data_IF_469193017986
#
_entry.id   IF_469193017986
#
_cell.length_a   1.000
_cell.length_b   1.000
_cell.length_c   1.000
_cell.angle_alpha   90.00
_cell.angle_beta   90.00
_cell.angle_gamma   90.00
#
_symmetry.space_group_name_H-M   'P 1'
#
loop_
_entity.id
_entity.type
_entity.pdbx_description
1 polymer ?
#
# COMPACT_ATOMS: atom_id res chain seq x y z
N UNK A 1 -5.28 55.83 3.02
CA UNK A 1 -6.82 54.68 2.90
C UNK A 1 -6.56 54.12 1.68
N UNK A 2 -5.94 54.44 0.63
CA UNK A 2 -6.38 53.59 -0.59
C UNK A 2 -4.39 52.78 -0.63
N UNK A 3 -3.65 53.17 -0.34
CA UNK A 3 -2.26 52.48 0.06
C UNK A 3 -2.52 51.36 0.58
N UNK A 4 -2.97 51.08 2.24
CA UNK A 4 -3.11 50.85 3.15
C UNK A 4 -4.25 49.48 2.68
N UNK A 5 -5.08 49.98 1.47
CA UNK A 5 -6.20 49.18 1.30
C UNK A 5 -5.47 47.96 0.07
N UNK A 6 -4.54 48.48 -0.88
CA UNK A 6 -3.79 48.27 -1.91
C UNK A 6 -2.94 47.25 -1.59
N UNK A 7 -2.14 47.31 -0.60
CA UNK A 7 -1.24 46.62 0.47
C UNK A 7 -2.46 45.33 1.32
N UNK A 8 -3.18 46.06 1.26
CA UNK A 8 -3.63 44.29 2.10
C UNK A 8 -3.95 43.31 1.31
N UNK A 9 -4.17 44.02 -0.11
CA UNK A 9 -4.94 43.53 -1.24
C UNK A 9 -3.68 42.47 -1.46
N UNK A 10 -2.11 42.70 -1.97
CA UNK A 10 -1.37 42.43 -2.35
C UNK A 10 -0.77 41.00 -0.97
N UNK A 11 -1.01 41.56 0.42
CA UNK A 11 -0.88 40.17 1.33
C UNK A 11 -1.99 39.52 1.61
N UNK A 12 -2.63 39.64 1.04
CA UNK A 12 -3.81 38.47 0.73
C UNK A 12 -3.72 37.61 -0.44
N UNK A 13 -2.21 38.34 -1.37
CA UNK A 13 -1.87 37.43 -2.49
C UNK A 13 -3.00 37.49 -3.64
N UNK A 14 -3.77 38.82 -3.98
CA UNK A 14 -4.19 39.61 -5.19
C UNK A 14 -3.29 39.96 -5.47
N UNK A 15 -2.55 39.70 -7.02
CA UNK A 15 -1.73 40.57 -7.64
C UNK A 15 -2.20 40.40 -8.79
N UNK A 16 -3.35 40.79 -9.15
CA UNK A 16 -3.87 41.05 -10.42
C UNK A 16 -4.21 42.40 -10.97
N UNK A 17 -4.26 43.55 -9.41
CA UNK A 17 -4.30 44.43 -9.73
C UNK A 17 -3.32 45.41 -9.95
N UNK A 18 -3.01 46.72 -10.71
CA UNK A 18 -1.52 47.65 -10.98
C UNK A 18 -2.02 48.66 -9.36
N UNK A 19 -1.18 48.75 -8.84
CA UNK A 19 -1.25 50.26 -7.38
C UNK A 19 -0.62 51.15 -8.27
N UNK A 20 -1.72 52.19 -8.15
CA UNK A 20 -1.25 53.47 -9.15
C UNK A 20 -2.04 54.48 -8.16
N UNK A 21 -0.91 55.05 -7.45
CA UNK A 21 -1.07 56.60 -6.68
C UNK A 21 -0.77 57.85 -6.89
N UNK A 22 -1.46 58.52 -7.51
CA UNK A 22 -1.02 59.66 -8.38
C UNK A 22 -0.72 61.13 -7.49
N UNK A 23 -0.71 60.67 -6.16
CA UNK A 23 -1.04 62.27 -5.36
C UNK A 23 0.38 62.70 -4.65
N UNK A 24 1.98 62.38 -4.85
CA UNK A 24 2.94 63.47 -5.37
C UNK A 24 3.53 62.21 -5.83
N UNK A 25 5.08 62.70 -6.05
CA UNK A 25 6.20 61.97 -7.00
C UNK A 25 6.66 60.83 -5.72
N UNK A 26 6.61 61.06 -4.21
CA UNK A 26 6.93 60.03 -3.63
C UNK A 26 6.17 58.48 -3.88
N UNK A 27 4.73 59.04 -3.67
CA UNK A 27 3.74 57.89 -3.68
C UNK A 27 3.74 57.10 -5.34
N UNK A 28 4.54 57.95 -6.33
CA UNK A 28 4.73 57.19 -7.61
C UNK A 28 5.56 56.58 -7.40
N UNK A 29 6.92 56.71 -6.95
CA UNK A 29 7.89 55.70 -6.99
C UNK A 29 7.56 54.37 -6.02
N UNK A 30 7.28 54.92 -5.24
CA UNK A 30 6.19 53.55 -4.05
C UNK A 30 5.08 52.83 -5.30
N UNK A 31 4.51 53.34 -5.66
CA UNK A 31 3.50 52.80 -6.66
C UNK A 31 4.52 51.69 -7.57
N UNK A 32 5.21 52.47 -8.10
CA UNK A 32 6.02 51.74 -8.80
C UNK A 32 6.99 50.47 -8.43
N UNK A 33 7.60 50.31 -7.34
CA UNK A 33 8.62 49.85 -6.56
C UNK A 33 7.46 48.48 -6.05
N UNK A 34 6.23 48.43 -5.76
CA UNK A 34 5.69 47.84 -5.07
C UNK A 34 4.69 46.93 -6.69
N UNK A 35 4.77 47.54 -7.26
CA UNK A 35 4.38 46.81 -8.57
C UNK A 35 5.60 46.33 -9.17
N UNK A 36 6.90 46.24 -9.32
CA UNK A 36 8.40 45.87 -9.13
C UNK A 36 8.31 44.25 -8.67
N UNK A 37 8.23 44.96 -7.53
CA UNK A 37 7.46 43.37 -6.26
C UNK A 37 7.10 42.44 -6.82
N UNK A 38 5.70 42.68 -7.02
CA UNK A 38 4.35 42.02 -7.49
C UNK A 38 5.12 41.29 -8.71
N UNK A 39 5.62 41.82 -10.07
CA UNK A 39 6.01 40.81 -11.14
C UNK A 39 6.90 40.22 -10.71
N UNK A 40 7.83 40.27 -10.16
CA UNK A 40 8.70 39.60 -9.43
C UNK A 40 8.51 38.23 -8.92
N UNK A 41 6.88 38.41 -7.46
CA UNK A 41 6.89 37.40 -7.07
C UNK A 41 5.83 36.81 -8.36
N UNK A 42 5.37 37.50 -9.04
CA UNK A 42 4.62 36.82 -10.50
C UNK A 42 5.41 35.97 -11.15
N UNK A 43 6.34 36.43 -11.54
CA UNK A 43 7.54 35.38 -12.38
C UNK A 43 8.21 34.58 -11.42
N UNK A 44 8.27 34.18 -10.17
CA UNK A 44 9.06 33.39 -9.54
C UNK A 44 8.14 32.26 -9.34
N UNK A 45 6.42 32.42 -9.07
CA UNK A 45 5.67 31.92 -9.28
C UNK A 45 5.31 30.77 -10.69
N UNK A 46 5.28 31.85 -11.86
CA UNK A 46 5.36 31.01 -13.15
C UNK A 46 6.58 30.21 -13.20
N UNK A 47 7.97 30.43 -12.95
CA UNK A 47 8.66 30.05 -12.96
C UNK A 47 9.08 28.24 -11.76
N UNK A 48 8.48 28.70 -10.57
CA UNK A 48 7.63 27.36 -10.07
C UNK A 48 7.21 26.39 -10.79
N UNK A 49 5.52 26.86 -11.22
CA UNK A 49 4.76 26.04 -11.95
C UNK A 49 5.57 25.57 -13.28
N UNK A 50 6.29 26.13 -14.15
CA UNK A 50 7.31 25.92 -15.56
C UNK A 50 7.82 24.52 -14.65
N UNK A 51 8.76 24.64 -13.48
CA UNK A 51 9.54 23.69 -13.27
C UNK A 51 8.72 22.32 -13.09
N UNK A 52 7.51 22.35 -12.15
CA UNK A 52 7.09 21.17 -11.83
C UNK A 52 5.91 20.81 -12.95
N UNK A 53 5.89 21.46 -13.78
CA UNK A 53 5.03 21.16 -15.46
C UNK A 53 6.01 20.11 -16.19
N UNK A 54 7.76 20.41 -15.93
CA UNK A 54 8.65 19.50 -16.52
C UNK A 54 8.60 18.00 -16.16
N UNK A 55 8.44 18.10 -14.79
CA UNK A 55 8.08 16.33 -14.70
C UNK A 55 7.52 15.19 -14.86
N UNK A 56 6.64 15.40 -15.85
CA UNK A 56 5.58 14.83 -15.91
C UNK A 56 4.61 14.19 -15.04
N UNK A 57 4.83 15.12 -13.81
CA UNK A 57 4.24 14.42 -12.74
C UNK A 57 3.27 15.66 -12.17
N UNK A 58 1.69 15.57 -12.47
CA UNK A 58 1.06 16.56 -11.54
C UNK A 58 1.06 16.50 -9.92
N UNK A 59 1.74 17.65 -10.09
CA UNK A 59 2.20 18.43 -8.59
C UNK A 59 1.69 19.45 -8.38
N UNK A 60 1.04 20.11 -7.06
CA UNK A 60 0.56 20.51 -6.54
C UNK A 60 1.04 21.39 -5.29
N UNK A 61 0.62 22.69 -4.96
CA UNK A 61 1.30 22.67 -3.63
C UNK A 61 0.23 24.41 -3.22
N UNK A 62 0.17 24.36 -1.39
CA UNK A 62 -0.22 25.24 -0.71
C UNK A 62 0.25 25.79 0.26
N UNK A 63 0.14 27.01 0.63
CA UNK A 63 0.60 27.86 1.72
C UNK A 63 -0.18 28.73 2.50
N UNK A 64 -1.19 28.65 3.76
CA UNK A 64 -1.33 29.19 4.43
C UNK A 64 -1.27 29.90 5.81
N UNK A 65 -1.57 31.00 5.91
CA UNK A 65 -1.46 31.48 7.57
C UNK A 65 -3.11 31.81 8.45
N UNK A 66 -3.15 30.68 9.43
CA UNK A 66 -4.12 30.47 10.18
C UNK A 66 -4.07 32.38 10.89
N UNK A 67 -3.42 33.06 11.02
CA UNK A 67 -3.37 33.74 11.75
C UNK A 67 -4.04 35.28 11.04
N UNK A 68 -3.08 35.29 9.69
CA UNK A 68 -4.20 36.18 8.81
C UNK A 68 -4.81 36.02 7.68
N UNK A 69 -5.39 34.82 7.69
CA UNK A 69 -5.96 34.11 7.00
C UNK A 69 -5.93 34.44 5.80
N UNK A 70 -4.35 33.88 5.13
CA UNK A 70 -4.66 33.78 3.68
C UNK A 70 -3.97 32.42 3.36
N UNK A 71 -4.16 31.87 2.02
CA UNK A 71 -4.11 31.12 1.48
C UNK A 71 -3.66 31.21 0.15
N UNK A 72 -2.60 30.47 -0.15
CA UNK A 72 -2.37 30.65 -1.54
C UNK A 72 -2.53 28.89 -1.79
N UNK A 73 -2.78 28.46 -3.40
CA UNK A 73 -3.32 27.21 -4.29
C UNK A 73 -2.98 27.14 -5.24
N UNK A 74 -1.44 26.28 -5.82
CA UNK A 74 -1.37 26.43 -7.34
C UNK A 74 -2.22 25.73 -8.04
N UNK A 75 -1.95 26.32 -9.40
CA UNK A 75 -3.01 25.23 -10.06
C UNK A 75 -3.08 23.66 -10.23
N UNK A 76 -1.79 23.44 -10.19
CA UNK A 76 -1.51 21.56 -9.95
C UNK A 76 -2.10 21.21 -8.70
N UNK A 77 -2.49 22.18 -7.50
CA UNK A 77 -3.72 21.53 -6.77
C UNK A 77 -4.51 21.38 -7.06
N UNK A 78 -5.32 22.76 -7.28
CA UNK A 78 -6.73 22.44 -8.28
C UNK A 78 -6.84 21.56 -9.00
N UNK A 79 -6.27 21.10 -9.91
CA UNK A 79 -6.09 20.09 -11.01
C UNK A 79 -6.47 18.72 -10.47
N UNK A 80 -5.22 18.24 -9.12
CA UNK A 80 -5.64 17.14 -8.16
C UNK A 80 -7.20 17.12 -7.54
N UNK A 81 -7.54 17.82 -7.38
CA UNK A 81 -8.13 18.12 -6.46
C UNK A 81 -9.79 18.48 -7.49
N UNK A 82 -10.03 18.63 -8.51
CA UNK A 82 -10.35 19.66 -9.64
C UNK A 82 -11.89 20.42 -8.87
N UNK A 83 -10.87 21.27 -8.46
CA UNK A 83 -11.36 22.31 -7.39
C UNK A 83 -11.65 23.61 -8.91
N UNK A 84 -13.33 23.76 -8.51
CA UNK A 84 -14.00 24.76 -9.44
C UNK A 84 -13.54 26.40 -8.29
N UNK A 85 -13.67 27.16 -9.04
CA UNK A 85 -14.09 28.84 -8.55
C UNK A 85 -14.84 29.10 -7.76
N UNK A 86 -15.56 28.54 -7.45
CA UNK A 86 -16.19 28.45 -5.95
C UNK A 86 -15.64 28.09 -4.89
N UNK A 87 -15.26 27.02 -5.06
CA UNK A 87 -14.80 26.10 -4.03
C UNK A 87 -13.26 27.02 -3.53
N UNK A 88 -12.45 27.46 -4.58
CA UNK A 88 -11.38 28.26 -4.11
C UNK A 88 -11.49 29.73 -3.45
N UNK A 89 -12.76 30.01 -3.98
CA UNK A 89 -13.25 31.72 -3.26
C UNK A 89 -13.32 30.70 -1.63
N UNK A 90 -14.55 30.12 -1.64
CA UNK A 90 -15.11 29.67 -0.35
C UNK A 90 -13.26 29.14 0.94
N UNK A 91 -12.33 28.55 0.21
CA UNK A 91 -11.57 28.40 1.11
C UNK A 91 -10.54 29.76 1.55
N UNK A 92 -10.79 30.41 0.35
CA UNK A 92 -9.86 32.15 1.01
C UNK A 92 -10.64 32.99 1.50
N UNK A 93 -11.53 32.82 1.72
CA UNK A 93 -12.86 33.80 2.86
C UNK A 93 -12.98 32.98 3.93
N UNK A 94 -13.05 31.55 4.48
CA UNK A 94 -12.20 30.80 5.56
C UNK A 94 -11.34 29.84 5.65
N UNK A 95 -10.54 30.54 5.94
CA UNK A 95 -9.28 29.25 5.62
C UNK A 95 -9.43 27.62 6.66
N UNK A 96 -10.67 27.62 7.78
CA UNK A 96 -10.88 26.37 8.49
C UNK A 96 -11.60 25.59 7.75
N UNK A 97 -12.40 26.17 6.82
CA UNK A 97 -12.56 25.16 5.65
C UNK A 97 -11.66 24.58 4.54
N UNK A 98 -10.57 24.95 4.20
CA UNK A 98 -9.70 24.63 3.78
C UNK A 98 -8.81 23.56 4.95
N UNK A 99 -9.04 23.77 6.04
CA UNK A 99 -7.97 22.99 6.95
C UNK A 99 -9.01 21.68 7.59
N UNK A 100 -10.27 22.03 7.05
CA UNK A 100 -10.93 20.71 7.21
C UNK A 100 -11.09 20.20 6.02
N UNK A 101 -11.18 20.34 5.05
CA UNK A 101 -10.98 19.67 3.76
C UNK A 101 -9.54 19.14 3.90
N UNK A 102 -8.13 19.54 4.34
CA UNK A 102 -7.07 18.82 4.44
C UNK A 102 -7.49 17.66 6.00
N UNK A 103 -8.06 17.76 6.89
CA UNK A 103 -8.03 17.18 8.15
C UNK A 103 -9.02 15.73 7.39
N UNK A 104 -10.58 15.90 6.43
CA UNK A 104 -10.72 14.48 5.81
C UNK A 104 -9.88 14.21 4.49
N UNK A 105 -8.84 14.77 4.22
CA UNK A 105 -7.97 13.88 3.25
C UNK A 105 -7.15 12.82 4.44
N UNK A 106 -6.55 13.66 5.11
CA UNK A 106 -5.96 12.67 6.36
C UNK A 106 -7.09 11.89 6.79
N UNK A 107 -7.99 10.96 6.66
CA UNK A 107 -8.96 10.11 7.37
C UNK A 107 -8.55 8.87 6.19
N UNK A 108 -7.82 9.41 5.07
CA UNK A 108 -8.55 8.52 3.67
C UNK A 108 -6.37 7.82 3.65
N UNK A 109 -5.60 7.80 4.33
CA UNK A 109 -4.22 7.82 4.74
C UNK A 109 -4.09 5.71 4.62
N UNK A 110 -3.12 5.54 3.46
CA UNK A 110 -2.87 4.15 3.21
C UNK A 110 -1.57 3.44 3.79
N UNK A 111 -0.67 4.41 3.34
CA UNK A 111 0.92 4.37 3.80
C UNK A 111 1.46 5.94 4.60
N UNK A 112 2.41 5.93 4.80
CA UNK A 112 3.04 7.22 5.90
C UNK A 112 3.08 8.04 4.46
N UNK A 113 2.39 9.40 4.88
CA UNK A 113 2.88 10.51 4.15
C UNK A 113 1.94 9.62 2.32
N UNK A 114 1.28 8.96 2.14
CA UNK A 114 0.11 8.62 0.89
C UNK A 114 -1.27 8.58 2.04
N UNK A 115 -1.86 8.76 0.49
CA UNK A 115 -3.76 9.17 0.71
C UNK A 115 -3.73 8.46 -0.27
N UNK A 116 -4.96 8.27 -0.11
CA UNK A 116 -6.23 7.73 -1.47
C UNK A 116 -7.30 8.37 -1.55
N UNK A 117 -7.89 8.53 -2.81
CA UNK A 117 -8.66 9.90 -2.69
C UNK A 117 -9.75 9.11 -3.41
N UNK A 118 -11.00 8.41 -2.86
CA UNK A 118 -11.58 7.90 -3.58
C UNK A 118 -12.78 8.38 -4.70
N UNK A 119 -13.22 9.34 -4.40
CA UNK A 119 -13.79 10.15 -5.69
C UNK A 119 -13.05 10.18 -6.77
N UNK A 120 -11.81 10.56 -6.91
CA UNK A 120 -11.12 10.86 -8.29
C UNK A 120 -10.35 9.38 -8.59
N UNK A 121 -10.32 8.59 -7.51
CA UNK A 121 -9.27 7.37 -7.73
C UNK A 121 -7.90 7.28 -7.74
N UNK A 122 -7.40 8.25 -6.90
CA UNK A 122 -5.91 8.87 -7.26
C UNK A 122 -5.25 8.74 -5.92
N UNK A 123 -4.08 8.23 -5.74
CA UNK A 123 -3.11 8.24 -4.80
C UNK A 123 -1.95 9.56 -5.35
N UNK A 124 -2.39 10.23 -3.29
CA UNK A 124 -1.17 11.14 -3.16
C UNK A 124 -1.00 11.04 -2.52
N UNK A 125 0.49 11.66 -2.70
CA UNK A 125 1.51 11.83 -1.29
C UNK A 125 1.73 13.62 -1.32
N UNK A 126 1.17 13.48 0.54
CA UNK A 126 1.33 15.07 0.81
C UNK A 126 2.34 15.00 1.93
N UNK A 127 3.17 16.04 1.54
CA UNK A 127 3.96 16.66 2.84
C UNK A 127 4.12 17.91 3.34
N UNK A 128 3.95 18.45 4.23
CA UNK A 128 3.95 19.27 5.10
C UNK A 128 5.01 19.83 5.99
N UNK A 129 5.40 21.16 5.76
CA UNK A 129 5.84 21.94 6.77
C UNK A 129 5.37 23.43 7.05
N UNK A 130 5.15 23.26 8.89
CA UNK A 130 5.12 24.54 9.49
C UNK A 130 5.88 24.47 10.18
N UNK A 131 6.41 26.34 9.09
CA UNK A 131 7.22 27.16 9.87
C UNK A 131 6.12 28.61 11.02
N UNK A 132 5.95 28.66 12.35
CA UNK A 132 5.52 29.59 13.18
C UNK A 132 3.85 29.28 12.60
N UNK A 133 3.38 30.60 12.22
CA UNK A 133 2.14 30.27 12.10
C UNK A 133 2.26 29.77 9.94
N UNK A 134 2.88 29.98 9.89
CA UNK A 134 2.31 29.25 8.27
C UNK A 134 3.05 27.81 7.93
N UNK A 135 2.02 27.47 6.91
CA UNK A 135 2.34 25.70 6.67
C UNK A 135 1.96 25.36 4.89
N UNK A 136 3.32 25.33 4.86
CA UNK A 136 3.80 25.29 3.49
C UNK A 136 3.22 23.42 3.10
N UNK A 137 2.28 23.00 2.08
CA UNK A 137 2.33 21.78 1.01
C UNK A 137 2.46 21.32 0.24
N UNK A 138 3.04 20.43 -0.10
CA UNK A 138 3.64 19.63 -1.47
C UNK A 138 2.53 18.43 -1.80
N UNK A 139 1.87 18.50 -2.44
CA UNK A 139 0.90 17.19 -3.12
C UNK A 139 1.24 16.72 -4.25
N UNK A 140 1.42 15.82 -4.52
CA UNK A 140 2.00 14.72 -5.78
C UNK A 140 0.93 13.85 -5.89
N UNK A 141 0.75 13.81 -7.19
CA UNK A 141 -0.30 12.67 -8.00
C UNK A 141 0.64 11.27 -7.74
N UNK A 142 0.60 10.46 -6.90
CA UNK A 142 1.35 8.92 -7.57
C UNK A 142 0.84 8.02 -8.24
N UNK A 143 -0.25 8.52 -8.28
CA UNK A 143 -1.53 6.92 -8.65
C UNK A 143 -0.90 6.23 -10.20
N UNK A 144 0.27 6.54 -11.07
CA UNK A 144 0.34 5.32 -11.64
C UNK A 144 1.74 4.89 -11.00
N UNK A 145 2.84 5.60 -10.52
CA UNK A 145 4.16 4.85 -9.84
C UNK A 145 3.63 3.64 -8.51
N UNK A 146 2.50 4.32 -7.84
CA UNK A 146 1.86 3.68 -6.81
C UNK A 146 1.16 2.40 -6.87
N UNK A 147 0.72 2.32 -8.18
CA UNK A 147 -0.23 1.17 -8.42
C UNK A 147 0.79 0.22 -9.07
N UNK A 148 1.63 0.98 -9.99
CA UNK A 148 2.72 0.13 -10.83
C UNK A 148 4.64 -0.70 -9.18
N UNK A 149 4.49 0.26 -8.58
CA UNK A 149 5.09 -0.66 -7.15
C UNK A 149 4.31 -1.92 -6.77
N UNK A 150 2.96 -1.24 -6.45
CA UNK A 150 2.10 -2.74 -5.89
C UNK A 150 1.83 -3.53 -6.78
N UNK A 151 1.73 -3.39 -7.89
CA UNK A 151 1.98 -4.50 -8.93
C UNK A 151 3.36 -5.52 -8.84
N UNK A 152 4.09 -4.64 -9.02
CA UNK A 152 5.64 -5.43 -8.62
C UNK A 152 5.84 -6.33 -7.63
N UNK A 153 5.38 -5.25 -6.37
CA UNK A 153 5.57 -5.89 -5.10
C UNK A 153 5.12 -7.25 -5.27
N UNK A 154 3.31 -7.33 -5.69
CA UNK A 154 2.48 -8.77 -5.81
C UNK A 154 3.64 -9.90 -6.59
N UNK A 155 3.73 -9.51 -7.89
CA UNK A 155 4.30 -10.48 -8.99
C UNK A 155 5.74 -10.95 -7.95
N UNK A 156 6.39 -10.19 -7.51
CA UNK A 156 7.83 -10.37 -6.32
C UNK A 156 7.47 -11.58 -5.75
N UNK A 157 6.60 -11.23 -4.95
CA UNK A 157 5.80 -12.18 -3.64
C UNK A 157 4.82 -13.14 -3.66
N UNK A 158 4.34 -13.19 -4.43
CA UNK A 158 2.49 -14.19 -5.04
C UNK A 158 3.05 -14.84 -6.33
N UNK A 159 2.46 -15.99 -5.78
CA UNK A 159 2.76 -17.27 -7.33
C UNK A 159 1.42 -16.98 -7.83
N UNK A 160 1.79 -16.75 -8.97
CA UNK A 160 0.53 -16.22 -10.27
C UNK A 160 -0.26 -17.43 -10.25
N UNK A 161 -0.13 -19.07 -10.21
CA UNK A 161 -1.11 -19.99 -10.49
C UNK A 161 -1.92 -19.77 -9.12
N UNK A 162 -1.20 -20.07 -7.92
CA UNK A 162 -2.27 -20.33 -6.41
C UNK A 162 -2.75 -19.08 -5.95
N UNK A 163 -2.02 -17.80 -6.41
CA UNK A 163 -2.74 -16.54 -5.22
C UNK A 163 -2.27 -16.54 -4.14
N UNK A 164 -1.06 -17.62 -3.88
CA UNK A 164 -0.85 -17.31 -2.53
C UNK A 164 0.95 -16.98 -2.45
N UNK A 165 1.28 -16.19 -1.25
CA UNK A 165 2.79 -16.21 -1.24
C UNK A 165 3.60 -17.20 -1.95
N UNK A 166 4.67 -16.88 -2.75
CA UNK A 166 5.69 -17.77 -3.68
C UNK A 166 6.87 -17.63 -2.13
N UNK A 167 7.61 -18.58 -2.64
CA UNK A 167 8.89 -18.79 -1.56
C UNK A 167 9.66 -17.24 -0.94
N UNK A 168 9.61 -16.30 -1.66
CA UNK A 168 10.07 -14.90 -1.30
C UNK A 168 9.04 -14.05 -0.40
N UNK A 169 8.06 -14.04 -1.03
CA UNK A 169 7.23 -13.03 -0.11
C UNK A 169 6.99 -14.04 1.17
N UNK A 170 6.74 -15.24 1.28
CA UNK A 170 6.30 -16.21 2.29
C UNK A 170 7.89 -15.99 3.18
N UNK A 171 9.29 -16.53 2.75
CA UNK A 171 10.28 -15.94 3.81
C UNK A 171 10.26 -14.36 4.17
N UNK A 172 9.94 -13.27 3.26
CA UNK A 172 10.06 -12.27 4.00
C UNK A 172 8.66 -11.98 5.27
N UNK A 173 7.38 -12.15 5.08
CA UNK A 173 5.81 -12.33 5.85
C UNK A 173 6.76 -12.82 7.02
N UNK A 174 6.86 -14.26 7.06
CA UNK A 174 7.50 -15.11 8.74
C UNK A 174 8.82 -14.41 9.35
N UNK A 175 9.88 -14.45 8.68
CA UNK A 175 10.81 -13.28 9.23
C UNK A 175 10.31 -12.22 10.30
N UNK A 176 9.58 -11.34 9.52
CA UNK A 176 8.71 -10.28 9.93
C UNK A 176 7.72 -10.32 11.22
N UNK A 177 7.11 -11.97 11.08
CA UNK A 177 6.77 -12.47 12.42
C UNK A 177 7.87 -13.00 13.25
N UNK A 178 8.35 -13.91 13.28
CA UNK A 178 9.38 -14.05 13.84
C UNK A 178 10.59 -13.05 14.67
N UNK A 179 10.69 -11.62 14.20
CA UNK A 179 10.60 -10.63 15.00
C UNK A 179 10.20 -10.24 15.90
N UNK A 180 8.94 -10.37 15.74
CA UNK A 180 7.76 -10.00 16.98
C UNK A 180 8.14 -10.82 18.51
N UNK A 181 8.48 -10.38 19.02
CA UNK A 181 8.49 -10.80 20.41
C UNK A 181 7.28 -11.34 21.27
N UNK A 182 6.44 -11.33 20.96
CA UNK A 182 4.89 -11.29 20.91
C UNK A 182 4.41 -12.65 20.61
N UNK A 183 5.34 -12.77 19.49
CA UNK A 183 4.66 -14.59 18.79
C UNK A 183 4.90 -15.17 19.58
N UNK A 184 3.49 -15.95 19.94
CA UNK A 184 2.72 -17.01 21.02
C UNK A 184 3.50 -18.35 20.80
N UNK A 185 2.75 -19.31 20.52
CA UNK A 185 2.79 -20.51 20.01
C UNK A 185 2.58 -20.47 18.51
N UNK A 186 3.73 -21.17 17.67
CA UNK A 186 3.57 -20.78 16.04
C UNK A 186 4.38 -22.36 16.34
N UNK A 187 3.79 -22.32 14.21
CA UNK A 187 4.55 -23.88 13.97
C UNK A 187 4.72 -23.65 12.17
N UNK A 188 5.87 -24.49 11.43
CA UNK A 188 5.94 -24.34 10.43
C UNK A 188 5.54 -25.82 9.55
N UNK A 189 4.90 -26.07 8.61
CA UNK A 189 4.60 -26.88 8.25
C UNK A 189 5.00 -27.05 6.70
N UNK A 190 5.59 -27.96 6.49
CA UNK A 190 5.89 -28.34 4.80
C UNK A 190 5.07 -29.17 4.11
N UNK A 191 4.72 -29.51 3.19
CA UNK A 191 3.96 -30.41 2.35
C UNK A 191 4.41 -30.33 1.32
N UNK A 192 4.14 -31.43 1.05
CA UNK A 192 4.18 -31.86 -0.33
C UNK A 192 2.96 -33.11 -0.94
N UNK A 193 2.42 -32.18 -2.05
CA UNK A 193 1.28 -33.09 -2.69
C UNK A 193 1.45 -33.83 -3.65
N UNK A 194 0.82 -35.38 -3.45
CA UNK A 194 1.38 -36.47 -4.10
C UNK A 194 0.48 -36.79 -5.77
N UNK A 195 1.06 -37.23 -6.46
CA UNK A 195 0.45 -37.55 -7.41
C UNK A 195 0.31 -36.37 -8.63
N UNK A 196 0.83 -35.07 -8.89
CA UNK A 196 0.84 -34.27 -9.32
C UNK A 196 1.05 -34.80 -10.71
N UNK A 197 2.53 -35.55 -11.23
CA UNK A 197 2.87 -36.01 -12.38
C UNK A 197 2.04 -36.78 -12.90
N UNK A 198 1.21 -37.89 -12.07
CA UNK A 198 0.53 -38.38 -12.69
C UNK A 198 -1.27 -37.72 -13.27
N UNK A 199 -1.32 -36.89 -12.46
CA UNK A 199 -2.96 -35.64 -12.73
C UNK A 199 -2.28 -34.99 -14.28
N UNK A 200 -0.88 -34.73 -14.62
CA UNK A 200 -0.65 -34.29 -15.72
C UNK A 200 -0.46 -34.99 -16.72
N UNK A 201 -0.02 -35.72 -16.45
CA UNK A 201 -0.02 -37.33 -17.74
C UNK A 201 -1.07 -37.76 -17.98
N UNK A 202 -2.17 -37.94 -17.05
CA UNK A 202 -3.42 -38.87 -17.61
C UNK A 202 -4.14 -37.52 -17.94
N UNK A 203 -4.80 -36.47 -17.32
CA UNK A 203 -6.00 -35.56 -17.33
C UNK A 203 -4.87 -33.87 -18.18
N UNK A 204 -3.85 -34.00 -18.27
CA UNK A 204 -3.45 -32.54 -18.53
C UNK A 204 -2.95 -31.50 -17.87
N UNK A 205 -2.17 -30.68 -18.17
CA UNK A 205 -1.86 -29.68 -16.98
C UNK A 205 -2.74 -28.47 -16.86
N UNK A 206 -3.86 -28.89 -17.17
CA UNK A 206 -4.67 -27.72 -16.80
C UNK A 206 -5.28 -28.82 -15.11
N UNK A 207 -5.92 -29.88 -15.66
CA UNK A 207 -6.17 -30.38 -14.16
C UNK A 207 -5.12 -30.64 -13.41
N UNK A 208 -3.72 -30.61 -13.60
CA UNK A 208 -2.80 -30.17 -12.90
C UNK A 208 -3.08 -29.03 -11.75
N UNK A 209 -3.15 -27.57 -12.34
CA UNK A 209 -3.10 -26.47 -12.11
C UNK A 209 -4.33 -26.64 -11.44
N UNK A 210 -5.59 -27.11 -11.66
CA UNK A 210 -6.86 -27.20 -10.81
C UNK A 210 -6.57 -28.07 -9.50
N UNK A 211 -5.52 -29.16 -9.65
CA UNK A 211 -5.19 -29.38 -8.23
C UNK A 211 -4.32 -28.98 -7.24
N UNK A 212 -3.37 -28.11 -7.86
CA UNK A 212 -2.34 -27.13 -7.21
C UNK A 212 -3.32 -26.03 -6.69
N UNK A 213 -4.67 -25.55 -7.22
CA UNK A 213 -5.18 -24.77 -6.81
C UNK A 213 -6.60 -25.46 -5.51
N UNK A 214 -6.63 -26.83 -5.73
CA UNK A 214 -7.60 -27.21 -4.73
C UNK A 214 -6.73 -27.29 -2.74
N UNK A 215 -5.60 -27.66 -3.33
CA UNK A 215 -4.68 -27.70 -2.16
C UNK A 215 -4.60 -26.30 -1.50
N UNK A 216 -4.28 -25.27 -2.11
CA UNK A 216 -4.40 -23.68 -2.37
C UNK A 216 -5.50 -23.19 -1.09
N UNK A 217 -6.93 -23.82 -1.70
CA UNK A 217 -8.02 -23.77 -1.03
C UNK A 217 -8.03 -24.47 0.43
N UNK A 218 -7.77 -25.60 0.37
CA UNK A 218 -7.69 -26.45 1.91
C UNK A 218 -7.06 -25.51 2.76
N UNK A 219 -5.76 -25.59 2.25
CA UNK A 219 -5.15 -24.44 3.17
C UNK A 219 -5.51 -23.11 3.57
N UNK A 220 -5.93 -22.30 2.89
CA UNK A 220 -6.82 -21.07 3.20
C UNK A 220 -7.93 -21.41 4.45
N UNK A 221 -8.47 -22.71 4.06
CA UNK A 221 -9.46 -22.71 5.26
C UNK A 221 -9.21 -23.35 6.69
N UNK A 222 -8.14 -23.99 7.05
CA UNK A 222 -7.79 -24.61 8.18
C UNK A 222 -7.67 -23.22 8.90
N UNK A 223 -7.15 -22.77 9.21
CA UNK A 223 -6.96 -21.40 10.18
C UNK A 223 -7.03 -20.20 9.95
N UNK A 224 -7.69 -19.61 8.78
CA UNK A 224 -8.02 -18.11 8.27
C UNK A 224 -6.80 -17.45 8.64
N UNK A 225 -6.79 -16.11 9.45
CA UNK A 225 -5.81 -15.03 9.23
C UNK A 225 -4.73 -15.88 10.08
N UNK A 226 -4.88 -17.05 10.89
CA UNK A 226 -3.19 -17.57 11.80
C UNK A 226 -2.33 -17.92 11.08
N UNK A 227 -2.82 -18.05 9.27
CA UNK A 227 -1.57 -18.65 8.77
C UNK A 227 -1.37 -18.25 8.05
N UNK A 228 -0.25 -18.69 6.91
CA UNK A 228 0.78 -17.99 6.09
C UNK A 228 0.49 -18.98 5.10
N UNK A 229 0.00 -19.10 3.87
CA UNK A 229 0.21 -20.27 2.96
C UNK A 229 1.32 -19.50 1.90
N UNK A 230 2.34 -20.07 1.34
CA UNK A 230 3.18 -19.73 0.21
C UNK A 230 3.47 -21.57 -0.26
N UNK A 231 3.86 -21.26 -1.91
CA UNK A 231 3.77 -22.25 -2.67
C UNK A 231 5.47 -22.06 -2.63
N UNK A 232 6.64 -23.17 -2.46
CA UNK A 232 7.76 -22.83 -2.31
C UNK A 232 8.43 -23.69 -4.61
N UNK A 233 7.66 -23.79 -5.17
CA UNK A 233 7.53 -24.45 -6.40
C UNK A 233 7.12 -25.83 -6.50
N UNK A 234 6.38 -26.15 -7.79
CA UNK A 234 6.80 -27.70 -8.16
C UNK A 234 5.01 -28.13 -7.45
N UNK A 235 5.11 -28.83 -6.86
CA UNK A 235 4.62 -29.66 -5.65
C UNK A 235 4.69 -29.32 -4.24
N UNK A 236 5.47 -28.41 -3.76
CA UNK A 236 5.72 -28.16 -2.22
C UNK A 236 5.00 -26.99 -1.45
N UNK A 237 4.61 -27.28 -0.79
CA UNK A 237 3.64 -26.14 -0.16
C UNK A 237 4.37 -25.61 1.54
N UNK A 238 4.32 -24.31 2.04
CA UNK A 238 4.38 -24.19 3.72
C UNK A 238 3.13 -23.64 3.63
N UNK A 239 3.26 -24.35 5.42
CA UNK A 239 2.00 -23.27 5.84
C UNK A 239 2.58 -22.87 7.20
N UNK A 240 2.42 -21.70 7.50
CA UNK A 240 3.05 -21.04 8.95
C UNK A 240 2.25 -20.54 9.51
N UNK A 241 1.51 -21.22 10.89
CA UNK A 241 0.87 -20.98 11.81
C UNK A 241 1.47 -20.17 12.80
N UNK A 242 0.60 -19.27 13.01
CA UNK A 242 0.99 -18.33 14.37
C UNK A 242 0.22 -17.20 15.26
N UNK A 243 0.53 -17.08 16.45
CA UNK A 243 -0.55 -16.05 17.08
C UNK A 243 -1.14 -17.25 17.89
N UNK A 244 -0.83 -18.47 18.09
CA UNK A 244 -1.93 -19.07 19.28
C UNK A 244 -1.42 -19.23 20.76
N UNK A 245 -2.59 -18.98 21.53
CA UNK A 245 -2.37 -18.80 22.93
C UNK A 245 -2.11 -19.94 23.52
N UNK A 246 -2.22 -21.33 22.86
CA UNK A 246 -1.93 -22.73 23.25
C UNK A 246 -1.67 -23.42 22.30
N UNK A 247 -0.17 -24.54 22.95
CA UNK A 247 -0.36 -25.52 21.92
C UNK A 247 -0.97 -26.60 21.41
N UNK A 248 -2.11 -26.74 22.48
CA UNK A 248 -3.26 -27.46 22.20
C UNK A 248 -4.37 -27.10 21.13
N UNK A 249 -4.53 -25.61 20.96
CA UNK A 249 -5.31 -24.76 19.62
C UNK A 249 -4.12 -25.15 19.03
N UNK A 250 -2.96 -24.77 18.59
CA UNK A 250 -2.00 -25.07 17.20
C UNK A 250 -2.19 -26.79 16.90
N UNK A 251 -1.82 -27.53 17.46
CA UNK A 251 -1.89 -29.26 17.39
C UNK A 251 -3.82 -29.42 16.73
N UNK A 252 -4.60 -28.96 17.20
CA UNK A 252 -5.74 -29.06 16.53
C UNK A 252 -6.30 -28.88 15.43
N UNK A 253 -5.68 -27.46 14.67
CA UNK A 253 -5.55 -26.65 13.87
C UNK A 253 -4.66 -27.46 12.60
N UNK A 254 -3.59 -27.63 13.21
CA UNK A 254 -2.76 -28.83 12.20
C UNK A 254 -3.28 -30.00 12.11
N UNK A 255 -4.00 -31.04 12.94
CA UNK A 255 -4.65 -32.30 13.04
C UNK A 255 -5.50 -32.12 11.77
N UNK A 256 -6.24 -31.00 11.90
CA UNK A 256 -7.29 -31.04 10.60
C UNK A 256 -6.77 -31.40 8.95
N UNK A 257 -5.33 -31.02 8.37
CA UNK A 257 -4.58 -31.83 7.67
C UNK A 257 -5.16 -33.16 7.46
N UNK A 258 -4.94 -33.82 8.60
CA UNK A 258 -5.10 -35.04 8.86
C UNK A 258 -6.57 -35.65 7.97
N UNK A 259 -7.96 -34.79 8.42
CA UNK A 259 -9.03 -35.13 8.10
C UNK A 259 -9.11 -34.80 6.65
N UNK A 260 -8.49 -34.21 6.25
CA UNK A 260 -8.29 -33.04 4.91
C UNK A 260 -7.79 -34.17 3.83
N UNK A 261 -6.74 -34.18 4.45
CA UNK A 261 -5.57 -35.32 3.33
C UNK A 261 -6.69 -36.66 2.80
N UNK A 262 -6.75 -37.33 1.35
CA UNK A 262 -7.37 -38.28 0.88
C UNK A 262 -8.95 -37.82 0.36
N UNK A 263 -9.11 -36.73 0.79
CA UNK A 263 -10.83 -36.08 0.52
C UNK A 263 -10.85 -36.38 -0.69
N UNK A 264 -12.05 -36.38 -1.77
CA UNK A 264 -11.95 -36.27 -3.21
C UNK A 264 -11.85 -34.98 -3.41
N UNK A 265 -11.15 -34.07 -4.22
CA UNK A 265 -11.51 -33.08 -5.22
C UNK A 265 -11.76 -33.35 -6.51
N UNK A 266 -12.42 -32.23 -6.76
CA UNK A 266 -13.19 -31.94 -8.48
C UNK A 266 -12.07 -31.47 -9.24
N UNK A 267 -11.94 -31.36 -10.20
CA UNK A 267 -11.21 -31.09 -11.00
C UNK A 267 -12.12 -30.63 -12.17
N UNK A 268 -11.65 -30.70 -13.97
CA UNK A 268 -11.97 -30.09 -15.06
C UNK A 268 -13.28 -31.34 -15.43
N UNK A 269 -14.21 -31.37 -16.09
CA UNK A 269 -14.71 -32.14 -16.85
C UNK A 269 -15.22 -33.48 -16.28
N UNK A 270 -15.88 -33.07 -14.83
CA UNK A 270 -16.59 -34.14 -13.58
C UNK A 270 -15.29 -34.68 -13.28
N UNK A 271 -13.88 -34.93 -13.48
CA UNK A 271 -12.90 -36.13 -13.03
C UNK A 271 -12.70 -35.62 -11.13
N UNK A 272 -12.81 -36.37 -10.34
CA UNK A 272 -12.63 -36.64 -9.19
C UNK A 272 -11.05 -37.39 -8.98
N UNK A 273 -10.41 -36.54 -8.04
CA UNK A 273 -8.95 -37.11 -7.49
C UNK A 273 -8.78 -36.81 -6.08
N UNK A 274 -8.10 -37.99 -5.15
CA UNK A 274 -7.80 -37.98 -3.83
C UNK A 274 -6.81 -36.78 -3.59
N UNK A 275 -7.20 -35.67 -2.63
CA UNK A 275 -6.18 -35.09 -2.49
C UNK A 275 -5.28 -35.39 -1.53
N UNK A 276 -4.21 -36.29 -1.79
CA UNK A 276 -2.99 -36.65 -1.73
C UNK A 276 -1.51 -35.88 -1.30
N UNK A 277 -1.38 -36.00 -0.18
CA UNK A 277 -0.74 -35.12 0.38
C UNK A 277 0.39 -35.50 1.47
N UNK A 278 1.98 -35.40 1.80
CA UNK A 278 2.69 -35.59 3.15
C UNK A 278 2.86 -33.97 3.47
N UNK A 279 3.30 -34.44 4.75
CA UNK A 279 3.90 -33.40 5.14
C UNK A 279 4.30 -33.55 6.87
N UNK A 280 5.17 -32.20 7.18
CA UNK A 280 5.86 -32.32 8.68
C UNK A 280 5.96 -31.08 9.26
N UNK A 281 6.06 -31.20 10.18
CA UNK A 281 5.74 -30.07 11.36
C UNK A 281 7.18 -29.77 12.19
N UNK A 282 7.33 -28.19 12.03
CA UNK A 282 8.84 -28.19 12.80
C UNK A 282 7.70 -27.02 13.76
N UNK A 283 7.85 -26.86 15.56
CA UNK A 283 7.36 -26.19 16.03
C UNK A 283 8.44 -24.98 16.09
N UNK A 284 8.00 -23.71 17.14
CA UNK A 284 8.36 -22.63 17.53
C UNK A 284 9.31 -23.20 18.72
N UNK A 285 9.63 -24.36 19.30
CA UNK A 285 10.38 -24.90 20.62
C UNK A 285 11.17 -25.44 19.83
N UNK A 286 11.31 -25.95 18.55
CA UNK A 286 12.45 -26.83 18.12
C UNK A 286 13.61 -26.06 17.79
N UNK A 287 13.14 -24.67 16.78
CA UNK A 287 13.64 -23.92 16.04
C UNK A 287 12.74 -22.47 15.89
N UNK A 288 14.15 -21.27 15.79
CA UNK A 288 13.12 -19.93 15.85
C UNK A 288 13.97 -19.31 14.31
N UNK A 289 14.80 -20.52 14.08
CA UNK A 289 15.31 -19.81 12.86
C UNK A 289 14.41 -20.80 11.62
N UNK A 290 13.94 -19.52 10.26
CA UNK A 290 13.25 -20.20 9.42
C UNK A 290 13.73 -21.24 8.66
N UNK A 291 15.52 -21.22 8.42
CA UNK A 291 15.86 -21.78 7.42
C UNK A 291 15.85 -23.41 7.84
N UNK A 292 16.24 -23.94 9.29
CA UNK A 292 15.85 -24.36 10.31
C UNK A 292 14.95 -24.62 10.38
N UNK A 293 13.95 -23.98 10.67
CA UNK A 293 12.55 -24.87 10.58
C UNK A 293 11.98 -25.61 9.17
N UNK A 294 12.45 -24.83 8.59
CA UNK A 294 12.17 -25.76 7.00
C UNK A 294 12.74 -27.20 7.28
N UNK A 295 14.03 -27.33 7.21
CA UNK A 295 14.86 -28.46 7.19
C UNK A 295 14.16 -29.07 8.05
N UNK A 296 14.01 -29.02 9.08
CA UNK A 296 13.40 -30.07 10.25
C UNK A 296 12.01 -30.38 9.94
N UNK A 297 11.13 -29.39 9.01
CA UNK A 297 9.68 -30.06 8.72
C UNK A 297 9.78 -30.77 7.80
N UNK A 298 10.49 -30.61 6.32
CA UNK A 298 11.12 -31.31 5.14
C UNK A 298 11.59 -32.58 5.84
N UNK A 299 12.54 -32.72 6.71
CA UNK A 299 12.75 -33.92 7.28
C UNK A 299 11.51 -34.85 7.69
N UNK A 300 11.04 -34.37 8.67
CA UNK A 300 9.94 -35.13 8.82
C UNK A 300 8.53 -35.14 7.93
N UNK A 301 8.24 -34.29 7.05
CA UNK A 301 7.87 -34.44 5.97
C UNK A 301 8.24 -36.19 4.84
N UNK A 302 9.67 -35.88 4.63
CA UNK A 302 10.13 -37.13 3.82
C UNK A 302 10.08 -38.75 4.83
N UNK A 303 10.18 -38.48 5.83
CA UNK A 303 10.02 -39.27 6.85
C UNK A 303 8.50 -39.99 6.69
N UNK A 304 7.15 -39.14 7.17
CA UNK A 304 5.67 -39.85 6.75
C UNK A 304 5.67 -39.95 5.78
N UNK A 305 6.20 -39.50 4.46
CA UNK A 305 6.47 -40.59 3.07
C UNK A 305 6.72 -41.40 2.98
N UNK A 306 7.40 -41.39 3.04
CA UNK A 306 8.48 -43.03 3.46
C UNK A 306 7.78 -43.86 4.18
N UNK A 307 7.16 -43.83 5.42
CA UNK A 307 6.25 -44.68 6.07
C UNK A 307 5.10 -45.12 5.23
N UNK A 308 4.48 -44.18 4.14
CA UNK A 308 3.43 -44.42 3.36
C UNK A 308 3.61 -45.16 2.58
N UNK A 309 4.77 -44.69 1.31
CA UNK A 309 5.22 -45.89 0.46
C UNK A 309 5.29 -47.36 0.36
N UNK A 310 5.51 -47.77 1.91
CA UNK A 310 5.86 -48.97 2.44
C UNK A 310 4.97 -49.33 3.02
N UNK A 311 3.54 -48.78 3.06
CA UNK A 311 2.21 -49.60 3.25
C UNK A 311 1.56 -49.71 1.64
#
# INVERSE_FOLDING_TARGET
NQINHQLSKISKGQLDEEVSINNSLEFQKLSHYINEMKQSLLVNNKKMDYILTQTNQLIGFYEYNQKLNTLYLSDGFKEIFSLNSQQCTQFKEDINDFIDFLNKINTHQVEKDIYYLPQMKHYIQINDRKDQDNTLGVMIDITTSYIKRKKIEIERDVDELTQIYNRNGLKIKINKLLEDKNIAQYALIFIDLVGLKQINDVYGHYCGDLYLKQMTNVLKTISGEKCLVGRLGGDEFIAFFHHYDSMEKLNNDINQLNEIRDQIVLLADDHSVNLAFSYGVCYGTESTDLQRMIEIADYKMYENKRKRKGR
#
